data_IF_149175405400
#
_entry.id   IF_149175405400
#
_cell.length_a   1.000
_cell.length_b   1.000
_cell.length_c   1.000
_cell.angle_alpha   90.00
_cell.angle_beta   90.00
_cell.angle_gamma   90.00
#
_symmetry.space_group_name_H-M   'P 1'
#
loop_
_entity.id
_entity.type
_entity.pdbx_description
1 polymer ?
#
# COMPACT_ATOMS: atom_id res chain seq x y z
N UNK A 1 -41.64 -47.96 3.69
CA UNK A 1 -42.10 -46.41 3.07
C UNK A 1 -41.26 -46.00 2.78
N UNK A 2 -40.84 -45.41 1.34
CA UNK A 2 -39.09 -45.30 0.96
C UNK A 2 -39.56 -43.91 0.86
N UNK A 3 -38.52 -43.19 1.68
CA UNK A 3 -38.32 -41.82 1.66
C UNK A 3 -38.13 -41.04 0.28
N UNK A 4 -38.53 -40.25 -0.12
CA UNK A 4 -38.51 -39.73 -1.40
C UNK A 4 -36.92 -38.64 -1.65
N UNK A 5 -36.22 -39.14 -2.22
CA UNK A 5 -34.91 -38.12 -2.16
C UNK A 5 -35.45 -36.58 -2.43
N UNK A 6 -36.49 -36.27 -3.86
CA UNK A 6 -36.83 -35.01 -4.05
C UNK A 6 -37.15 -34.41 -3.52
N UNK A 7 -37.73 -34.51 -1.93
CA UNK A 7 -38.28 -33.57 -0.86
C UNK A 7 -37.48 -32.52 -0.14
N UNK A 8 -35.93 -33.55 -0.17
CA UNK A 8 -34.76 -33.01 0.23
C UNK A 8 -34.34 -31.68 -0.36
N UNK A 9 -34.56 -31.99 -1.47
CA UNK A 9 -33.51 -30.99 -3.11
C UNK A 9 -34.33 -29.66 -3.12
N UNK A 10 -35.58 -29.80 -2.97
CA UNK A 10 -36.31 -28.52 -2.88
C UNK A 10 -36.17 -27.85 -1.58
N UNK A 11 -35.69 -28.11 -0.72
CA UNK A 11 -35.17 -26.94 0.60
C UNK A 11 -33.89 -26.43 0.26
N UNK A 12 -33.30 -26.77 -0.58
CA UNK A 12 -31.96 -25.95 -1.17
C UNK A 12 -32.15 -25.02 -2.47
N UNK A 13 -33.10 -24.86 -3.29
CA UNK A 13 -33.75 -24.12 -4.36
C UNK A 13 -34.17 -23.09 -3.70
N UNK A 14 -34.13 -22.08 -2.71
CA UNK A 14 -34.57 -20.49 -2.49
C UNK A 14 -34.88 -19.74 -3.39
N UNK A 15 -35.62 -20.18 -4.46
CA UNK A 15 -36.03 -18.97 -5.69
C UNK A 15 -37.44 -18.61 -5.46
N UNK A 16 -37.36 -17.97 -4.49
CA UNK A 16 -38.93 -16.94 -4.21
C UNK A 16 -38.39 -15.39 -5.39
N UNK A 17 -39.55 -15.61 -6.55
CA UNK A 17 -39.56 -14.56 -7.66
C UNK A 17 -40.18 -13.57 -6.33
N UNK A 18 -39.71 -12.48 -6.28
CA UNK A 18 -40.07 -11.25 -6.08
C UNK A 18 -39.71 -10.14 -6.82
N UNK A 19 -40.49 -9.38 -6.85
CA UNK A 19 -41.03 -8.35 -7.58
C UNK A 19 -39.98 -7.23 -7.59
N UNK A 20 -40.07 -6.49 -8.39
CA UNK A 20 -38.99 -5.22 -9.42
C UNK A 20 -38.48 -4.20 -8.13
N UNK A 21 -37.67 -4.04 -7.63
CA UNK A 21 -37.54 -2.99 -6.66
C UNK A 21 -36.76 -1.79 -7.82
N UNK A 22 -37.01 -0.69 -6.91
CA UNK A 22 -36.33 0.65 -7.66
C UNK A 22 -35.06 0.66 -8.15
N UNK A 23 -34.58 1.12 -9.15
CA UNK A 23 -33.42 1.27 -9.05
C UNK A 23 -32.52 2.15 -8.83
N UNK A 24 -32.08 1.62 -7.62
CA UNK A 24 -30.64 2.36 -6.82
C UNK A 24 -29.92 2.31 -7.10
N UNK A 25 -29.12 3.81 -7.46
CA UNK A 25 -27.99 4.33 -8.56
C UNK A 25 -26.97 4.15 -7.64
N UNK A 26 -26.44 2.86 -7.60
CA UNK A 26 -25.50 1.70 -7.13
C UNK A 26 -24.59 2.55 -8.34
N UNK A 27 -23.69 3.27 -7.44
CA UNK A 27 -22.32 3.94 -8.66
C UNK A 27 -21.15 2.57 -8.44
N UNK A 28 -20.74 2.05 -9.40
CA UNK A 28 -20.07 0.97 -9.29
C UNK A 28 -19.14 1.38 -8.52
N UNK A 29 -18.47 -0.27 -7.43
CA UNK A 29 -17.47 -0.03 -6.41
C UNK A 29 -16.22 0.48 -7.82
N UNK A 30 -15.53 1.23 -6.58
CA UNK A 30 -14.27 1.57 -7.91
C UNK A 30 -12.87 -0.06 -7.87
N UNK A 31 -11.99 0.12 -9.27
CA UNK A 31 -11.68 -0.83 -9.09
C UNK A 31 -10.21 -0.33 -9.09
N UNK A 32 -9.16 -1.49 -9.31
CA UNK A 32 -7.76 -0.97 -9.45
C UNK A 32 -7.58 0.47 -10.33
N UNK A 33 -8.70 0.10 -11.52
CA UNK A 33 -8.32 1.10 -12.77
C UNK A 33 -8.99 2.13 -12.85
N UNK A 34 -9.58 2.05 -11.93
CA UNK A 34 -10.12 3.79 -10.97
C UNK A 34 -9.10 4.67 -10.81
N UNK A 35 -8.35 3.95 -10.98
CA UNK A 35 -7.11 5.06 -9.79
C UNK A 35 -6.19 5.24 -10.89
N UNK A 36 -5.87 6.78 -11.08
CA UNK A 36 -4.70 7.03 -12.52
C UNK A 36 -3.63 6.38 -12.09
N UNK A 37 -3.06 6.08 -12.68
CA UNK A 37 -1.69 5.21 -13.10
C UNK A 37 -0.89 6.33 -12.71
N UNK A 38 -0.92 7.80 -13.28
CA UNK A 38 -0.27 9.06 -13.20
C UNK A 38 -0.98 10.00 -12.36
N UNK A 39 -0.39 10.07 -11.19
CA UNK A 39 -1.14 11.80 -10.20
C UNK A 39 -1.35 12.98 -10.81
N UNK A 40 -2.11 13.52 -10.60
CA UNK A 40 -2.09 15.13 -11.22
C UNK A 40 -1.14 15.81 -10.83
N UNK A 41 -0.60 16.81 -11.41
CA UNK A 41 0.54 17.10 -11.18
C UNK A 41 0.21 18.45 -10.27
N UNK A 42 0.77 18.25 -8.89
CA UNK A 42 0.97 19.64 -7.95
C UNK A 42 1.81 20.34 -7.93
N UNK A 43 1.59 21.80 -7.69
CA UNK A 43 2.83 22.50 -8.26
C UNK A 43 3.54 23.32 -6.78
N UNK A 44 4.65 23.36 -7.18
CA UNK A 44 6.06 23.62 -6.03
C UNK A 44 6.65 22.60 -5.99
N UNK A 45 7.66 22.26 -7.20
CA UNK A 45 8.33 21.37 -7.73
C UNK A 45 9.66 21.74 -6.47
N UNK A 46 9.88 21.18 -5.41
CA UNK A 46 11.61 21.11 -5.44
C UNK A 46 12.28 20.64 -6.72
N UNK A 47 13.84 20.87 -6.62
CA UNK A 47 14.34 20.50 -8.28
C UNK A 47 14.50 18.92 -8.38
N UNK A 48 13.22 18.56 -8.84
CA UNK A 48 13.11 17.25 -8.78
C UNK A 48 14.04 17.30 -10.93
N UNK A 49 15.27 16.04 -10.24
CA UNK A 49 15.83 15.64 -11.32
C UNK A 49 15.43 14.70 -11.58
N UNK A 50 14.80 14.43 -13.27
CA UNK A 50 14.53 13.50 -14.55
C UNK A 50 15.67 12.41 -14.41
N UNK A 51 16.90 13.19 -13.93
CA UNK A 51 18.18 12.31 -14.69
C UNK A 51 18.82 11.53 -13.30
N UNK A 52 18.40 11.13 -12.25
CA UNK A 52 18.63 10.65 -11.20
C UNK A 52 17.74 9.95 -10.99
N UNK A 53 17.89 8.22 -11.17
CA UNK A 53 17.40 7.31 -10.56
C UNK A 53 17.98 6.48 -9.62
N UNK A 54 16.84 5.96 -8.66
CA UNK A 54 17.57 5.30 -7.80
C UNK A 54 16.84 3.80 -7.78
N UNK A 55 17.86 3.29 -7.69
CA UNK A 55 16.53 1.77 -7.18
C UNK A 55 16.44 1.41 -5.46
N UNK A 56 15.38 1.46 -4.88
CA UNK A 56 15.45 1.34 -3.39
C UNK A 56 15.03 -0.15 -3.27
N UNK A 57 15.21 -0.91 -3.13
CA UNK A 57 14.55 -2.13 -2.18
C UNK A 57 14.30 -1.67 -0.71
N UNK A 58 12.82 -2.57 -0.35
CA UNK A 58 12.00 -2.22 1.02
C UNK A 58 11.80 -3.66 1.97
N UNK A 59 11.74 -3.89 2.70
CA UNK A 59 11.42 -4.83 3.66
C UNK A 59 10.31 -3.85 5.10
N UNK A 60 10.17 -4.54 5.82
CA UNK A 60 9.58 -4.61 6.82
C UNK A 60 9.66 -5.53 7.71
N UNK A 61 9.60 -5.40 9.30
CA UNK A 61 9.69 -6.89 10.30
C UNK A 61 8.20 -6.62 10.78
N UNK A 62 7.45 -7.06 11.13
CA UNK A 62 6.38 -7.02 12.51
C UNK A 62 5.92 -8.15 13.28
N UNK A 63 5.65 -7.81 14.20
CA UNK A 63 4.99 -8.87 15.57
C UNK A 63 3.39 -8.48 15.49
N UNK A 64 3.08 -10.26 15.14
CA UNK A 64 1.16 -10.10 15.79
C UNK A 64 0.81 -9.50 16.91
N UNK A 65 0.20 -8.59 17.55
CA UNK A 65 -0.65 -8.53 18.95
C UNK A 65 -1.55 -9.00 19.13
N UNK A 66 -2.05 -9.91 19.56
CA UNK A 66 -3.23 -10.60 19.95
C UNK A 66 -4.57 -9.86 21.19
N UNK A 67 -3.82 -8.92 21.68
CA UNK A 67 -4.79 -7.78 22.30
C UNK A 67 -5.70 -7.08 21.16
N UNK A 68 -4.75 -6.28 20.67
CA UNK A 68 -5.29 -5.08 19.38
C UNK A 68 -5.66 -5.68 18.23
N UNK A 69 -5.85 -7.52 17.94
CA UNK A 69 -5.73 -7.87 16.84
C UNK A 69 -5.00 -7.50 15.45
N UNK A 70 -3.89 -7.01 16.01
CA UNK A 70 -3.62 -6.22 13.86
C UNK A 70 -1.74 -6.15 14.31
N UNK A 71 -1.23 -5.92 13.31
CA UNK A 71 0.36 -6.04 13.21
C UNK A 71 1.10 -5.02 14.10
N UNK A 72 1.85 -4.87 14.75
CA UNK A 72 2.78 -3.60 15.57
C UNK A 72 4.11 -3.77 14.43
N UNK A 73 4.42 -2.77 13.77
CA UNK A 73 5.21 -2.09 12.77
C UNK A 73 6.40 -2.44 13.93
N UNK A 74 7.79 -2.99 13.66
CA UNK A 74 8.95 -2.86 14.80
C UNK A 74 9.84 -2.23 13.54
N UNK A 75 10.12 -2.01 12.52
CA UNK A 75 10.62 -1.38 11.49
C UNK A 75 10.73 -1.34 10.08
N UNK A 76 10.96 -0.53 9.51
CA UNK A 76 11.28 -0.31 8.02
C UNK A 76 12.34 -0.82 7.27
N UNK A 77 13.21 -1.14 6.64
CA UNK A 77 14.31 -1.48 6.18
C UNK A 77 14.47 -1.22 4.58
N UNK A 78 15.29 -0.19 4.35
CA UNK A 78 15.58 0.16 2.93
C UNK A 78 17.24 -0.22 2.63
N UNK A 79 17.28 -1.02 0.97
CA UNK A 79 18.58 -0.30 0.59
C UNK A 79 18.80 0.13 -0.61
N UNK A 80 19.06 1.22 -0.64
CA UNK A 80 19.26 2.17 -2.45
C UNK A 80 20.32 1.93 -2.88
N UNK A 81 20.28 1.56 -3.76
CA UNK A 81 21.40 1.04 -5.02
C UNK A 81 21.36 2.91 -5.86
N UNK A 82 22.80 3.07 -5.64
CA UNK A 82 23.20 4.62 -6.44
C UNK A 82 23.64 4.15 -7.59
N UNK A 83 23.68 5.06 -8.55
CA UNK A 83 24.01 4.99 -9.69
C UNK A 83 25.76 4.04 -10.86
N UNK A 84 26.16 4.36 -9.62
CA UNK A 84 27.68 3.75 -9.44
C UNK A 84 27.64 2.55 -8.89
N UNK A 85 26.48 1.80 -8.89
CA UNK A 85 26.21 0.17 -8.13
C UNK A 85 26.49 -0.03 -6.70
N UNK A 86 27.18 1.52 -6.13
CA UNK A 86 27.10 1.65 -4.75
C UNK A 86 26.04 0.95 -4.07
N UNK A 87 25.68 0.32 -2.31
CA UNK A 87 24.60 0.39 -1.69
C UNK A 87 24.54 0.63 -1.02
N UNK A 88 23.33 1.60 0.14
CA UNK A 88 23.73 2.06 1.37
C UNK A 88 22.07 1.71 1.68
N UNK A 89 22.37 0.78 2.95
CA UNK A 89 21.05 0.69 4.29
C UNK A 89 20.97 1.44 5.00
N UNK A 90 19.50 1.52 5.45
CA UNK A 90 18.77 2.30 6.24
C UNK A 90 17.58 1.21 7.20
N UNK A 91 17.40 1.78 8.14
CA UNK A 91 16.44 0.98 9.13
C UNK A 91 15.83 2.17 10.01
N UNK A 92 14.49 2.17 9.90
CA UNK A 92 13.58 3.09 10.51
C UNK A 92 12.76 2.66 11.25
N UNK A 93 12.44 3.08 12.43
CA UNK A 93 11.87 2.32 13.86
C UNK A 93 10.60 3.29 13.76
N UNK A 94 9.61 2.78 13.90
CA UNK A 94 8.01 3.51 13.96
C UNK A 94 8.64 4.12 15.60
N UNK A 95 7.95 5.54 16.00
CA UNK A 95 8.07 6.13 17.44
C UNK A 95 7.13 4.81 18.46
N UNK A 96 6.38 4.05 18.06
CA UNK A 96 5.63 3.48 18.80
C UNK A 96 4.34 2.67 17.63
N UNK A 97 4.12 1.66 18.66
CA UNK A 97 3.19 0.51 17.76
C UNK A 97 2.11 0.93 17.40
N UNK A 98 1.31 1.94 17.59
CA UNK A 98 0.25 2.89 17.16
C UNK A 98 0.05 2.74 15.75
N UNK A 99 -0.96 2.36 15.04
CA UNK A 99 -2.01 2.64 13.80
C UNK A 99 -1.32 3.60 13.09
N UNK A 100 -1.67 4.76 13.84
CA UNK A 100 -1.13 6.30 13.29
C UNK A 100 0.33 6.34 13.49
N UNK A 101 1.49 6.07 13.95
CA UNK A 101 2.77 5.64 13.63
C UNK A 101 3.14 5.31 12.37
N UNK A 102 2.80 4.76 11.65
CA UNK A 102 3.10 3.91 10.93
C UNK A 102 3.20 4.54 9.41
N UNK A 103 4.25 4.71 8.95
CA UNK A 103 4.90 5.41 7.33
C UNK A 103 4.23 4.87 6.47
N UNK A 104 3.38 6.38 6.02
CA UNK A 104 2.81 6.39 4.47
C UNK A 104 4.14 6.08 3.82
N UNK A 105 3.90 5.65 2.61
CA UNK A 105 4.89 5.23 1.71
C UNK A 105 5.90 6.59 1.31
N UNK A 106 5.15 7.80 1.44
CA UNK A 106 5.79 9.08 0.90
C UNK A 106 6.60 9.37 1.97
N UNK A 107 6.28 9.22 3.36
CA UNK A 107 7.30 9.25 4.75
C UNK A 107 8.00 8.42 5.01
N UNK A 108 8.44 7.18 4.24
CA UNK A 108 9.12 6.27 4.32
C UNK A 108 10.30 6.63 3.35
N UNK A 109 9.86 6.94 2.12
CA UNK A 109 10.88 7.81 0.52
C UNK A 109 11.62 8.95 1.46
N UNK A 110 10.86 9.77 2.09
CA UNK A 110 11.21 10.71 2.84
C UNK A 110 12.49 10.76 3.57
N UNK A 111 12.10 9.50 4.12
CA UNK A 111 12.82 9.68 6.02
C UNK A 111 14.61 8.78 5.13
N UNK A 112 14.04 7.43 3.83
CA UNK A 112 15.21 7.09 3.32
C UNK A 112 16.13 7.84 2.52
N UNK A 113 15.65 8.97 1.72
CA UNK A 113 16.29 10.12 0.70
C UNK A 113 17.14 11.01 1.56
N UNK A 114 16.45 11.75 2.61
CA UNK A 114 16.90 12.82 3.00
C UNK A 114 18.23 12.66 3.92
N UNK A 115 18.60 11.59 4.32
CA UNK A 115 19.68 11.24 4.91
C UNK A 115 21.27 11.40 3.60
N UNK A 116 20.42 10.39 2.76
CA UNK A 116 21.79 10.87 1.29
C UNK A 116 21.93 12.21 0.85
N UNK A 117 20.62 13.01 0.87
CA UNK A 117 20.87 14.60 0.44
C UNK A 117 21.72 15.21 1.80
N UNK A 118 21.69 14.87 2.32
CA UNK A 118 22.34 15.83 3.73
C UNK A 118 23.88 15.29 4.02
N UNK A 119 24.12 13.92 3.72
CA UNK A 119 25.32 13.56 3.82
C UNK A 119 25.95 13.81 2.11
N UNK A 120 25.30 14.26 1.29
CA UNK A 120 25.90 14.59 0.24
C UNK A 120 26.13 13.22 -0.73
N UNK A 121 25.70 12.41 -0.34
CA UNK A 121 26.20 10.74 -1.34
C UNK A 121 24.75 10.96 -2.49
N UNK A 122 24.02 11.98 -2.52
CA UNK A 122 23.26 12.82 -3.99
C UNK A 122 23.39 13.97 -3.41
N UNK A 123 23.27 14.78 -4.43
CA UNK A 123 22.95 16.06 -4.71
C UNK A 123 21.59 16.81 -5.11
N UNK A 124 20.86 15.78 -5.06
CA UNK A 124 19.04 16.48 -5.43
C UNK A 124 18.29 15.12 -5.48
N UNK A 125 17.24 15.80 -5.07
CA UNK A 125 15.90 15.18 -4.93
C UNK A 125 15.72 14.18 -6.40
N UNK A 126 15.37 12.66 -6.48
CA UNK A 126 15.63 11.87 -7.50
C UNK A 126 13.92 12.08 -8.24
N UNK A 127 13.84 11.82 -9.56
CA UNK A 127 13.17 12.38 -10.80
C UNK A 127 11.56 11.89 -10.49
N UNK A 128 11.39 10.93 -10.92
CA UNK A 128 9.96 9.85 -10.81
C UNK A 128 10.67 8.63 -9.79
N UNK A 129 9.60 8.78 -9.16
CA UNK A 129 9.61 7.78 -7.99
C UNK A 129 8.84 6.86 -8.18
#
# INVERSE_FOLDING_TARGET
MSNNLQDILAAASGYQSVTSEPALNFKRPKTLDDYPVIPPASKKVSVISSDLTLHIGFDTEYVFNPETQQNDILSYQSYVVLPDNTGVSNIIYPPDSQKKSRLSFKEFLFQTITPLLETGVITKWPGII
#
